data_IF_152484731647
#
_entry.id   IF_152484731647
#
_cell.length_a   1.000
_cell.length_b   1.000
_cell.length_c   1.000
_cell.angle_alpha   90.00
_cell.angle_beta   90.00
_cell.angle_gamma   90.00
#
_symmetry.space_group_name_H-M   'P 1'
#
loop_
_entity.id
_entity.type
_entity.pdbx_description
1 polymer ?
#
# COMPACT_ATOMS: atom_id res chain seq x y z
N UNK A 1 33.63 3.66 3.81
CA UNK A 1 32.55 2.38 3.63
C UNK A 1 31.30 3.48 4.14
N UNK A 2 30.35 3.65 3.37
CA UNK A 2 29.17 5.00 3.92
C UNK A 2 28.23 3.31 4.27
N UNK A 3 27.48 3.02 5.20
CA UNK A 3 26.33 2.65 5.99
C UNK A 3 25.36 2.92 5.99
N UNK A 4 24.11 2.86 5.74
CA UNK A 4 22.84 2.90 5.93
C UNK A 4 22.16 1.66 6.96
N UNK A 5 22.29 1.42 8.14
CA UNK A 5 21.87 0.30 8.68
C UNK A 5 20.61 1.07 9.37
N UNK A 6 19.35 0.39 9.19
CA UNK A 6 17.97 0.27 10.02
C UNK A 6 17.63 -1.01 10.60
N UNK A 7 18.27 -0.10 11.68
CA UNK A 7 17.65 -1.41 12.84
C UNK A 7 16.55 -1.78 13.41
N UNK A 8 15.42 -0.90 12.95
CA UNK A 8 13.75 -0.60 13.32
C UNK A 8 13.30 -1.75 12.75
N UNK A 9 12.04 -2.56 13.87
CA UNK A 9 11.71 -3.88 12.91
C UNK A 9 10.35 -2.70 12.45
N UNK A 10 10.57 -2.31 11.59
CA UNK A 10 9.01 -2.01 10.72
C UNK A 10 8.56 -2.67 9.59
N UNK A 11 7.58 -3.11 9.46
CA UNK A 11 7.02 -3.31 7.81
C UNK A 11 6.78 -1.79 7.30
N UNK A 12 6.79 -1.69 6.37
CA UNK A 12 6.71 -0.06 5.81
C UNK A 12 7.87 -0.12 4.21
N UNK A 13 7.65 1.06 3.94
CA UNK A 13 8.97 1.55 2.76
C UNK A 13 9.64 2.39 3.13
N UNK A 14 10.91 2.41 2.33
CA UNK A 14 12.16 3.20 3.43
C UNK A 14 12.73 3.61 1.77
N UNK A 15 12.68 4.99 1.77
CA UNK A 15 12.99 6.36 1.07
C UNK A 15 14.74 6.74 1.38
N UNK A 16 15.24 6.50 -0.04
CA UNK A 16 16.58 7.23 0.68
C UNK A 16 17.23 7.47 -0.65
N UNK A 17 17.72 8.53 -0.77
CA UNK A 17 18.82 9.28 -1.79
C UNK A 17 20.22 8.50 -2.21
N UNK A 18 20.61 8.08 -3.11
CA UNK A 18 22.35 7.72 -3.30
C UNK A 18 22.78 7.92 -4.42
N UNK A 19 23.90 7.93 -4.65
CA UNK A 19 24.63 8.26 -5.81
C UNK A 19 25.64 7.55 -6.37
N UNK A 20 25.86 6.63 -5.93
CA UNK A 20 26.04 4.83 -6.90
C UNK A 20 25.44 4.05 -7.76
N UNK A 21 26.31 4.32 -8.28
CA UNK A 21 25.73 3.11 -9.68
C UNK A 21 25.50 1.77 -9.31
N UNK A 22 26.01 1.08 -8.18
CA UNK A 22 26.19 0.05 -7.86
C UNK A 22 26.11 -0.18 -6.24
N UNK A 23 25.29 -0.94 -5.93
CA UNK A 23 25.02 -1.00 -4.44
C UNK A 23 24.82 -2.33 -3.74
N UNK A 24 24.82 -3.32 -2.59
CA UNK A 24 24.72 -3.77 -1.56
C UNK A 24 23.45 -3.29 -0.80
N UNK A 25 22.56 -4.70 -0.47
CA UNK A 25 21.56 -5.03 0.43
C UNK A 25 21.46 -6.14 0.53
N UNK A 26 21.80 -6.21 2.47
CA UNK A 26 22.30 -7.39 3.67
C UNK A 26 20.45 -7.55 3.33
N UNK A 27 20.04 -7.89 4.23
CA UNK A 27 18.30 -8.11 4.65
C UNK A 27 17.99 -9.61 4.89
N UNK A 28 17.14 -9.85 6.21
CA UNK A 28 16.98 -10.96 6.85
C UNK A 28 15.59 -10.59 7.14
N UNK A 29 14.49 -11.69 6.58
CA UNK A 29 12.82 -11.58 7.08
C UNK A 29 13.13 -13.02 7.81
N UNK A 30 11.96 -12.67 9.13
CA UNK A 30 11.46 -13.38 9.96
C UNK A 30 10.10 -13.63 9.90
N UNK A 31 9.12 -14.75 10.83
CA UNK A 31 7.63 -15.07 11.14
C UNK A 31 7.36 -14.90 9.33
N UNK A 32 7.86 -15.46 8.54
CA UNK A 32 7.23 -16.01 7.55
C UNK A 32 5.36 -16.72 7.67
N UNK A 33 4.72 -16.35 7.32
CA UNK A 33 3.51 -16.40 7.54
C UNK A 33 3.66 -18.27 6.51
N UNK A 34 3.18 -19.15 7.36
CA UNK A 34 3.05 -20.48 6.76
C UNK A 34 1.91 -19.99 5.97
N UNK A 35 1.30 -21.06 4.96
CA UNK A 35 0.50 -21.38 3.76
C UNK A 35 0.95 -21.35 2.93
N UNK A 36 -0.14 -21.79 1.60
CA UNK A 36 -0.22 -21.58 0.15
C UNK A 36 -0.89 -20.59 -0.35
N UNK A 37 -0.27 -19.65 -0.61
CA UNK A 37 -0.74 -18.19 -1.15
C UNK A 37 -0.10 -17.75 -3.04
N UNK A 38 -1.26 -18.89 -3.70
CA UNK A 38 -1.02 -19.17 -4.91
C UNK A 38 -0.98 -17.48 -5.48
N UNK A 39 -2.47 -16.42 -5.23
CA UNK A 39 -2.20 -15.58 -5.38
C UNK A 39 -1.53 -14.26 -5.75
N UNK A 40 -0.05 -14.44 -4.19
CA UNK A 40 0.60 -13.36 -3.72
C UNK A 40 1.94 -13.83 -4.83
N UNK A 41 2.74 -12.72 -5.09
CA UNK A 41 4.27 -13.03 -5.63
C UNK A 41 4.75 -13.26 -4.09
N UNK A 42 5.80 -14.22 -5.00
CA UNK A 42 6.82 -14.36 -3.77
C UNK A 42 7.81 -13.54 -3.51
N UNK A 43 7.75 -12.01 -4.09
CA UNK A 43 8.73 -11.09 -3.40
C UNK A 43 7.45 -10.07 -2.37
N UNK A 44 6.31 -10.36 -2.54
CA UNK A 44 5.17 -9.33 -1.96
C UNK A 44 5.56 -10.34 -0.27
N UNK A 45 5.14 -11.71 -0.79
CA UNK A 45 5.04 -12.08 0.29
C UNK A 45 6.61 -12.28 1.47
N UNK A 46 7.80 -12.27 0.59
CA UNK A 46 8.99 -12.49 2.23
C UNK A 46 10.38 -11.86 1.38
N UNK A 47 10.15 -10.84 0.27
CA UNK A 47 10.82 -10.75 -0.84
C UNK A 47 10.98 -8.93 -0.48
N UNK A 48 12.12 -8.21 -1.05
CA UNK A 48 12.40 -6.67 -1.41
C UNK A 48 11.78 -6.31 -2.45
N UNK A 49 11.25 -5.05 -3.28
CA UNK A 49 10.70 -4.04 -4.03
C UNK A 49 11.41 -3.28 -3.93
N UNK A 50 12.43 -2.95 -5.04
CA UNK A 50 13.03 -1.59 -5.12
C UNK A 50 12.61 -0.46 -6.51
N UNK A 51 12.24 0.22 -6.50
CA UNK A 51 12.01 1.59 -7.10
C UNK A 51 13.28 2.84 -7.63
N UNK A 52 12.98 3.17 -8.05
CA UNK A 52 14.08 4.35 -8.00
C UNK A 52 13.62 5.36 -9.19
N UNK A 53 14.12 7.15 -8.65
CA UNK A 53 13.59 7.93 -9.64
C UNK A 53 14.62 8.80 -9.88
N UNK A 54 15.01 9.10 -11.30
CA UNK A 54 15.91 9.84 -11.89
C UNK A 54 15.28 11.33 -11.72
N UNK A 55 16.91 11.97 -11.41
CA UNK A 55 16.83 13.34 -11.34
C UNK A 55 16.05 13.95 -12.49
N UNK A 56 15.74 13.84 -13.64
CA UNK A 56 15.11 14.66 -14.57
C UNK A 56 14.02 14.09 -15.53
N UNK A 57 13.97 13.00 -14.39
CA UNK A 57 12.38 12.14 -14.41
C UNK A 57 11.12 12.23 -13.44
N UNK A 58 9.96 12.17 -13.41
CA UNK A 58 8.72 12.76 -12.26
C UNK A 58 8.60 11.34 -12.05
N UNK A 59 9.37 10.11 -13.06
CA UNK A 59 8.08 8.72 -12.73
C UNK A 59 9.30 7.46 -12.03
N UNK A 60 8.51 7.36 -11.31
CA UNK A 60 9.46 5.84 -10.69
C UNK A 60 9.49 4.52 -11.44
N UNK A 61 10.62 3.78 -11.60
CA UNK A 61 10.66 3.06 -12.10
C UNK A 61 11.43 1.54 -11.59
N UNK A 62 10.97 0.26 -11.77
CA UNK A 62 11.34 -0.47 -11.42
C UNK A 62 12.98 -1.12 -11.24
N UNK A 63 14.05 -1.12 -10.34
CA UNK A 63 14.95 -1.74 -10.15
C UNK A 63 15.12 -2.96 -10.15
N UNK A 64 14.64 -3.95 -9.33
CA UNK A 64 14.57 -5.32 -8.96
C UNK A 64 13.49 -5.73 -8.16
N UNK A 65 13.49 -6.78 -7.95
CA UNK A 65 12.64 -7.80 -6.89
C UNK A 65 13.28 -8.97 -6.70
N UNK A 66 13.79 -8.81 -4.80
CA UNK A 66 14.28 -9.82 -4.67
C UNK A 66 13.62 -10.81 -3.70
N UNK A 67 13.99 -12.31 -4.12
CA UNK A 67 13.36 -12.98 -3.17
C UNK A 67 14.30 -13.21 -1.71
N UNK A 68 13.94 -13.43 -0.16
CA UNK A 68 14.83 -13.79 0.59
C UNK A 68 16.58 -14.49 0.59
N UNK A 69 16.22 -15.71 -0.09
CA UNK A 69 17.04 -16.49 -0.74
C UNK A 69 18.35 -15.93 -1.69
N UNK A 70 18.04 -14.70 -2.28
CA UNK A 70 19.27 -13.76 -3.04
C UNK A 70 19.73 -12.90 -2.32
N UNK A 71 21.34 -12.58 -2.55
CA UNK A 71 21.83 -11.66 -1.81
C UNK A 71 21.24 -10.02 -2.64
N UNK A 72 21.03 -9.00 -2.31
CA UNK A 72 20.81 -7.83 -3.41
C UNK A 72 21.72 -7.32 -3.88
N UNK A 73 21.97 -7.21 -4.95
CA UNK A 73 23.35 -6.94 -5.58
C UNK A 73 22.09 -5.78 -6.90
N UNK A 74 22.23 -4.87 -6.86
CA UNK A 74 21.88 -3.69 -7.37
C UNK A 74 23.09 -3.14 -8.54
N UNK A 75 22.78 -3.31 -9.80
CA UNK A 75 23.92 -2.59 -10.76
C UNK A 75 22.74 -1.65 -11.85
N UNK A 76 23.18 0.04 -11.60
CA UNK A 76 22.24 0.93 -11.98
C UNK A 76 22.99 1.15 -13.30
N UNK A 77 24.35 0.62 -13.95
CA UNK A 77 25.20 1.00 -14.83
C UNK A 77 24.51 1.60 -16.32
N UNK A 78 23.95 0.66 -16.17
CA UNK A 78 22.60 0.66 -17.40
C UNK A 78 21.92 1.46 -17.85
N UNK A 79 21.25 2.24 -16.46
CA UNK A 79 20.42 3.41 -15.93
C UNK A 79 20.94 4.59 -15.86
N UNK A 80 21.68 4.65 -15.26
CA UNK A 80 22.38 5.88 -14.64
C UNK A 80 23.85 6.24 -15.09
N UNK A 81 24.44 6.96 -15.34
CA UNK A 81 25.60 7.54 -15.22
C UNK A 81 26.56 7.77 -13.75
N UNK A 82 27.98 7.71 -13.78
CA UNK A 82 28.64 7.11 -12.34
C UNK A 82 28.14 8.70 -11.62
N UNK A 83 28.08 8.79 -10.47
CA UNK A 83 27.51 9.69 -9.31
C UNK A 83 26.49 10.84 -9.69
N UNK A 84 25.52 10.64 -10.66
CA UNK A 84 24.01 10.88 -10.89
C UNK A 84 23.50 10.61 -9.71
N UNK A 85 22.91 11.53 -8.49
CA UNK A 85 22.25 11.03 -7.49
C UNK A 85 20.62 11.18 -7.61
N UNK A 86 19.81 9.89 -7.50
CA UNK A 86 18.94 9.15 -7.08
C UNK A 86 17.98 9.08 -5.72
N UNK A 87 17.05 8.98 -5.80
CA UNK A 87 16.07 8.45 -4.92
C UNK A 87 15.76 7.24 -5.13
N UNK A 88 15.53 6.31 -4.48
CA UNK A 88 15.09 4.80 -4.13
C UNK A 88 14.33 5.16 -2.83
N UNK A 89 12.71 4.19 -3.40
CA UNK A 89 12.10 3.36 -2.71
C UNK A 89 12.26 1.88 -2.64
N UNK A 90 12.28 1.49 -1.24
CA UNK A 90 12.44 -0.17 -0.64
C UNK A 90 10.88 -0.45 -0.26
N UNK A 91 10.28 -1.40 -1.01
CA UNK A 91 9.14 -1.71 -0.20
C UNK A 91 9.27 -2.92 0.16
N UNK A 92 8.71 -3.43 1.79
CA UNK A 92 9.23 -4.48 2.48
C UNK A 92 8.52 -5.66 2.16
N UNK A 93 7.87 -6.60 2.78
CA UNK A 93 7.13 -7.91 2.59
C UNK A 93 6.39 -7.74 3.43
N UNK A 94 4.79 -8.29 2.85
CA UNK A 94 3.51 -8.17 3.59
C UNK A 94 3.18 -9.32 4.43
N UNK A 95 3.73 -10.57 4.48
CA UNK A 95 3.51 -11.94 4.97
C UNK A 95 4.88 -12.16 5.76
N UNK A 96 5.92 -11.28 6.05
CA UNK A 96 6.74 -11.68 7.54
C UNK A 96 7.40 -10.36 7.65
N UNK A 97 8.30 -10.37 8.83
CA UNK A 97 8.97 -9.24 9.41
C UNK A 97 10.31 -8.78 9.01
N UNK A 98 10.64 -8.00 8.80
CA UNK A 98 11.96 -7.46 8.47
C UNK A 98 13.05 -7.19 9.58
N UNK A 99 13.72 -8.44 9.95
CA UNK A 99 14.84 -7.96 11.07
C UNK A 99 15.96 -7.47 10.97
N UNK A 100 16.21 -7.33 9.52
CA UNK A 100 17.39 -6.27 9.38
C UNK A 100 17.46 -5.96 7.84
N UNK A 101 18.16 -4.52 7.59
CA UNK A 101 18.63 -4.21 6.76
C UNK A 101 19.58 -2.90 6.97
N UNK A 102 20.50 -3.52 5.87
CA UNK A 102 22.13 -2.82 5.78
C UNK A 102 21.66 -2.90 3.68
N UNK A 103 21.85 -1.20 3.82
CA UNK A 103 22.21 -1.05 2.36
C UNK A 103 23.99 -0.40 2.68
N UNK A 104 24.31 -0.82 1.88
CA UNK A 104 26.13 -0.07 1.70
C UNK A 104 26.62 -0.54 -0.05
N UNK A 105 27.60 0.80 0.04
CA UNK A 105 27.88 1.55 -1.46
C UNK A 105 29.53 1.36 -0.96
N UNK A 106 30.45 1.51 -2.17
CA UNK A 106 32.03 1.57 -1.73
C UNK A 106 32.22 3.29 -1.05
N UNK A 107 33.30 3.86 -0.54
CA UNK A 107 33.81 5.01 0.19
C UNK A 107 33.69 5.76 -0.43
N UNK A 108 33.20 6.28 -2.13
CA UNK A 108 33.57 7.00 -2.98
C UNK A 108 31.71 7.56 -3.31
N UNK A 109 30.75 6.78 -2.43
CA UNK A 109 29.62 7.46 -2.80
C UNK A 109 29.12 7.09 -1.48
N UNK A 110 27.32 8.31 -1.55
CA UNK A 110 27.00 8.44 0.00
C UNK A 110 25.90 8.11 -0.23
N UNK A 111 25.01 7.46 0.71
CA UNK A 111 23.65 7.46 0.78
C UNK A 111 23.08 7.64 2.24
N UNK A 112 21.82 8.53 2.24
CA UNK A 112 20.96 9.25 2.69
C UNK A 112 19.66 9.31 3.00
N UNK A 113 19.58 9.11 4.49
CA UNK A 113 17.54 8.41 4.31
C UNK A 113 17.08 9.78 3.73
N UNK A 114 15.71 9.76 3.09
CA UNK A 114 14.91 10.81 3.11
C UNK A 114 13.99 10.88 4.29
N UNK A 115 14.05 11.78 4.80
CA UNK A 115 12.47 12.24 6.26
C UNK A 115 11.48 13.02 5.67
N UNK A 116 10.37 12.47 5.02
CA UNK A 116 9.45 12.36 4.41
C UNK A 116 8.05 13.08 5.11
N UNK A 117 8.36 13.29 6.84
CA UNK A 117 7.50 13.39 7.49
C UNK A 117 6.83 15.09 7.33
N UNK A 118 7.06 15.81 6.35
CA UNK A 118 6.31 16.87 5.89
C UNK A 118 5.03 16.42 4.50
N UNK A 119 5.13 14.75 4.04
CA UNK A 119 3.66 15.11 3.04
C UNK A 119 2.69 14.65 3.74
N UNK A 120 1.94 14.88 2.78
CA UNK A 120 0.48 14.53 3.29
C UNK A 120 0.15 12.98 3.75
N UNK A 121 -0.02 13.17 4.82
CA UNK A 121 -0.66 11.68 5.78
C UNK A 121 -2.23 11.17 5.09
N UNK A 122 -2.03 9.79 4.65
CA UNK A 122 -3.25 8.83 3.99
C UNK A 122 -2.94 7.86 5.06
N UNK A 123 -4.30 7.48 5.45
CA UNK A 123 -4.35 6.43 6.26
C UNK A 123 -5.17 5.87 5.44
N UNK A 124 -5.07 4.37 5.11
CA UNK A 124 -5.66 2.92 4.34
C UNK A 124 -5.96 1.96 5.36
N UNK A 125 -7.26 1.86 5.63
CA UNK A 125 -8.16 0.76 6.39
C UNK A 125 -8.43 0.00 5.56
N UNK A 126 -8.13 -1.58 6.03
CA UNK A 126 -9.52 -2.79 4.79
C UNK A 126 -9.04 -4.21 4.79
N UNK A 127 -9.92 -4.73 4.34
CA UNK A 127 -9.78 -6.03 4.29
C UNK A 127 -8.02 -6.71 3.08
N UNK A 128 -8.32 -7.64 3.05
CA UNK A 128 -7.15 -8.64 2.07
C UNK A 128 -6.92 -7.99 1.06
N UNK A 129 -8.05 -7.00 -0.02
CA UNK A 129 -7.19 -5.88 -0.98
C UNK A 129 -6.32 -4.82 -0.78
N UNK A 130 -6.64 -4.68 0.52
CA UNK A 130 -5.70 -3.03 0.85
C UNK A 130 -4.66 -4.09 1.63
N UNK A 131 -4.34 -4.90 2.14
CA UNK A 131 -3.69 -5.73 2.74
C UNK A 131 -2.46 -5.98 1.56
N UNK A 132 -3.38 -6.34 0.59
CA UNK A 132 -2.33 -6.48 -1.03
C UNK A 132 -2.37 -7.67 -1.48
N UNK A 133 -3.04 -8.39 -0.43
CA UNK A 133 -3.06 -9.75 -1.16
C UNK A 133 -4.08 -9.39 -2.93
N UNK A 134 -3.40 -10.91 -3.39
CA UNK A 134 -3.32 -10.77 -4.83
C UNK A 134 -2.40 -9.93 -6.06
N UNK A 135 -1.51 -9.00 -5.22
CA UNK A 135 -0.41 -8.37 -5.53
C UNK A 135 0.91 -9.45 -6.28
N UNK A 136 1.57 -9.20 -7.34
CA UNK A 136 2.85 -9.67 -7.28
C UNK A 136 4.12 -9.03 -6.64
N UNK A 137 3.77 -7.90 -6.40
CA UNK A 137 4.85 -6.62 -5.41
C UNK A 137 4.47 -6.21 -4.98
N UNK A 138 4.70 -5.73 -3.23
CA UNK A 138 3.78 -4.61 -2.69
C UNK A 138 4.22 -3.11 -3.25
N UNK A 139 4.87 -3.12 -4.21
CA UNK A 139 4.94 -1.55 -4.73
C UNK A 139 3.75 -1.27 -5.90
N UNK A 140 2.92 -2.47 -6.45
CA UNK A 140 1.52 -2.16 -6.54
C UNK A 140 0.53 -2.59 -5.95
N UNK A 141 -0.21 -2.49 -4.59
CA UNK A 141 -0.81 -2.37 -4.18
C UNK A 141 -1.15 -0.91 -4.37
N UNK A 142 -2.55 -0.89 -4.56
CA UNK A 142 -3.17 0.40 -4.78
C UNK A 142 -2.55 1.64 -4.00
N UNK A 143 -2.82 1.43 -2.66
CA UNK A 143 -2.12 2.31 -1.75
C UNK A 143 -0.92 3.02 -1.97
N UNK A 144 0.07 2.08 -2.16
CA UNK A 144 1.84 2.39 -2.62
C UNK A 144 1.78 3.08 -3.98
N UNK A 145 1.07 2.62 -4.73
CA UNK A 145 0.84 3.51 -6.12
C UNK A 145 0.38 4.79 -5.76
N UNK A 146 -1.04 5.12 -5.01
CA UNK A 146 -1.38 6.25 -4.10
C UNK A 146 -0.24 7.25 -3.71
N UNK A 147 0.55 6.49 -2.82
CA UNK A 147 1.42 7.35 -2.47
C UNK A 147 2.67 8.05 -3.30
N UNK A 148 3.15 7.36 -4.30
CA UNK A 148 4.33 7.74 -5.08
C UNK A 148 3.31 9.07 -5.90
N UNK A 149 2.31 8.91 -6.30
CA UNK A 149 1.28 9.98 -7.00
C UNK A 149 0.85 10.62 -7.29
N UNK A 150 0.61 10.61 -5.67
CA UNK A 150 0.17 11.84 -4.18
C UNK A 150 1.44 12.45 -3.48
N UNK A 151 2.58 11.63 -3.63
CA UNK A 151 4.26 12.33 -2.89
C UNK A 151 3.15 12.17 -1.16
N UNK A 152 3.10 11.76 -0.83
CA UNK A 152 2.01 11.06 0.14
C UNK A 152 2.48 9.95 0.93
N UNK A 153 2.64 10.41 2.32
CA UNK A 153 2.55 9.27 3.20
C UNK A 153 1.31 8.14 3.38
N UNK A 154 1.57 6.60 3.37
CA UNK A 154 0.43 5.76 3.65
C UNK A 154 0.88 5.35 5.11
N UNK A 155 -0.32 5.08 5.95
CA UNK A 155 -0.07 4.34 6.56
C UNK A 155 -0.94 3.39 6.84
N UNK A 156 -1.30 1.87 6.35
CA UNK A 156 -1.87 0.69 6.01
C UNK A 156 -2.10 0.18 7.47
N UNK A 157 -3.57 0.09 7.71
CA UNK A 157 -3.79 -0.66 8.84
C UNK A 157 -5.47 -1.10 8.24
N UNK A 158 -4.84 -2.69 7.83
CA UNK A 158 -5.25 -3.78 7.28
C UNK A 158 -4.97 -5.10 7.23
N UNK A 159 -6.00 -5.85 7.19
CA UNK A 159 -6.17 -7.64 7.81
C UNK A 159 -6.51 -8.12 6.37
N UNK A 160 -5.80 -9.27 6.41
CA UNK A 160 -6.03 -10.94 5.27
C UNK A 160 -7.22 -11.62 6.58
N UNK A 161 -8.42 -10.98 6.78
CA UNK A 161 -9.78 -11.47 7.57
C UNK A 161 -10.27 -10.95 7.15
N UNK A 162 -11.70 -12.12 7.16
CA UNK A 162 -13.22 -11.85 6.84
C UNK A 162 -13.46 -10.99 7.80
N UNK A 163 -13.57 -11.00 8.72
CA UNK A 163 -14.10 -10.14 10.26
C UNK A 163 -12.83 -9.11 10.32
N UNK A 164 -12.23 -8.22 9.27
CA UNK A 164 -11.25 -7.33 9.17
C UNK A 164 -11.86 -6.01 9.90
N UNK A 165 -13.28 -5.93 10.08
CA UNK A 165 -13.68 -4.78 10.43
C UNK A 165 -14.17 -4.65 12.17
N UNK A 166 -13.93 -5.80 12.97
CA UNK A 166 -13.46 -6.12 14.41
C UNK A 166 -12.26 -5.73 14.82
N UNK A 167 -11.54 -6.29 13.81
CA UNK A 167 -10.11 -6.02 14.18
C UNK A 167 -9.58 -4.81 13.77
N UNK A 168 -10.29 -3.95 12.96
CA UNK A 168 -10.34 -2.87 12.89
C UNK A 168 -10.32 -1.56 13.86
N UNK A 169 -11.43 -1.79 14.63
CA UNK A 169 -12.03 -1.52 15.54
C UNK A 169 -11.09 -2.02 16.69
N UNK A 170 -10.76 -2.77 17.26
CA UNK A 170 -9.72 -2.93 18.20
C UNK A 170 -8.39 -2.74 18.12
N UNK A 171 -8.17 -2.34 17.33
CA UNK A 171 -6.45 -1.51 16.98
C UNK A 171 -6.99 -0.20 17.57
N UNK A 172 -7.94 0.38 17.60
CA UNK A 172 -8.22 1.89 17.73
C UNK A 172 -6.98 2.89 17.14
N UNK A 173 -7.39 2.93 15.76
CA UNK A 173 -6.82 3.87 15.15
C UNK A 173 -6.84 5.34 15.58
N UNK A 174 -7.88 5.89 16.45
CA UNK A 174 -7.93 6.89 17.23
C UNK A 174 -7.04 7.01 18.10
N UNK A 175 -6.07 6.04 18.85
CA UNK A 175 -5.39 6.45 20.01
C UNK A 175 -3.65 7.07 19.25
N UNK A 176 -3.73 6.78 17.74
CA UNK A 176 -2.78 7.85 17.48
C UNK A 176 -3.20 9.31 17.50
N UNK A 177 -1.95 9.94 17.89
CA UNK A 177 -2.44 11.47 17.69
C UNK A 177 -2.46 12.32 16.65
N UNK A 178 -2.04 11.36 15.44
CA UNK A 178 -2.20 11.51 14.25
C UNK A 178 -3.05 12.21 13.78
N UNK A 179 -3.44 13.41 12.45
CA UNK A 179 -3.85 14.16 12.10
C UNK A 179 -4.08 12.82 10.72
N UNK A 180 -4.92 12.38 9.65
CA UNK A 180 -4.46 12.68 8.74
C UNK A 180 -5.48 13.41 7.33
N UNK A 181 -5.11 13.93 6.33
CA UNK A 181 -5.50 14.37 5.43
C UNK A 181 -6.50 13.62 4.51
N UNK A 182 -6.52 12.21 4.56
CA UNK A 182 -7.52 10.91 4.02
C UNK A 182 -7.23 10.02 4.37
N UNK A 183 -8.63 9.66 5.00
CA UNK A 183 -8.57 8.26 5.26
C UNK A 183 -9.50 7.21 4.22
N UNK A 184 -8.75 6.56 3.57
CA UNK A 184 -9.72 5.25 3.01
C UNK A 184 -10.10 3.69 3.49
N UNK A 185 -11.47 3.53 2.92
CA UNK A 185 -11.95 2.67 3.88
C UNK A 185 -12.51 1.17 2.97
N UNK A 186 -11.77 0.06 2.86
CA UNK A 186 -12.07 -0.69 2.10
C UNK A 186 -13.64 -1.33 2.45
N UNK A 187 -14.73 -1.50 2.08
CA UNK A 187 -15.80 -1.88 1.97
C UNK A 187 -16.39 -3.22 1.76
N UNK A 188 -15.43 -4.17 1.29
CA UNK A 188 -15.63 -5.22 0.51
C UNK A 188 -16.00 -6.46 1.99
N UNK A 189 -16.25 -7.58 1.07
CA UNK A 189 -16.48 -9.20 2.16
C UNK A 189 -17.01 -8.36 3.51
N UNK A 190 -17.35 -7.74 3.87
CA UNK A 190 -18.05 -7.35 4.77
C UNK A 190 -19.40 -8.01 5.40
N UNK A 191 -19.49 -9.21 6.07
CA UNK A 191 -21.00 -9.80 6.46
C UNK A 191 -21.17 -8.61 7.12
N UNK A 192 -22.86 -7.78 6.68
CA UNK A 192 -23.70 -7.28 7.18
C UNK A 192 -24.87 -8.06 8.19
N UNK A 193 -24.57 -8.27 9.38
CA UNK A 193 -25.10 -8.28 10.42
C UNK A 193 -25.21 -6.85 11.06
N UNK A 194 -26.17 -7.17 12.37
CA UNK A 194 -26.09 -5.93 13.28
C UNK A 194 -25.02 -5.60 14.35
N UNK A 195 -24.31 -6.44 14.59
CA UNK A 195 -23.17 -6.36 14.95
C UNK A 195 -21.73 -5.74 14.43
N UNK A 196 -21.61 -5.84 12.98
CA UNK A 196 -20.42 -5.56 12.11
C UNK A 196 -21.23 -4.23 11.15
N UNK A 197 -22.40 -4.33 11.31
CA UNK A 197 -22.97 -2.76 10.77
C UNK A 197 -22.68 -1.87 12.13
N UNK A 198 -22.75 -2.00 13.30
CA UNK A 198 -22.66 -1.39 14.42
C UNK A 198 -21.19 -0.96 14.49
N UNK A 199 -20.02 -1.94 14.16
CA UNK A 199 -18.54 -1.50 14.30
C UNK A 199 -18.38 -0.27 12.94
N UNK A 200 -19.00 -0.75 11.79
CA UNK A 200 -18.88 -0.01 10.55
C UNK A 200 -19.26 1.21 11.24
N UNK A 201 -19.83 1.48 11.56
CA UNK A 201 -20.32 2.88 11.83
C UNK A 201 -19.43 3.22 12.80
N UNK A 202 -19.62 2.72 13.68
CA UNK A 202 -18.48 3.62 14.77
C UNK A 202 -16.59 3.47 14.60
N UNK A 203 -16.41 2.97 13.11
CA UNK A 203 -15.08 2.82 12.69
C UNK A 203 -15.47 4.31 12.01
N UNK A 204 -16.57 4.08 10.97
CA UNK A 204 -16.04 5.59 10.46
C UNK A 204 -16.30 6.71 11.14
N UNK A 205 -16.86 6.40 12.12
CA UNK A 205 -17.11 7.68 13.23
C UNK A 205 -15.50 7.97 14.07
N UNK A 206 -15.02 6.84 14.12
CA UNK A 206 -13.33 6.55 14.20
C UNK A 206 -12.46 7.85 12.77
N UNK A 207 -12.83 7.43 11.70
CA UNK A 207 -12.20 7.79 10.54
C UNK A 207 -12.46 9.16 10.85
N UNK A 208 -13.62 9.50 10.42
CA UNK A 208 -13.89 11.04 10.55
C UNK A 208 -13.30 11.92 11.52
N UNK A 209 -12.86 11.77 12.43
CA UNK A 209 -12.56 12.51 14.09
C UNK A 209 -11.16 12.61 13.75
N UNK A 210 -10.08 11.39 12.95
CA UNK A 210 -8.22 11.80 12.81
C UNK A 210 -8.76 11.90 11.05
N UNK A 211 -9.34 11.77 10.26
CA UNK A 211 -9.06 12.51 8.80
C UNK A 211 -9.78 13.50 8.77
N UNK A 212 -9.04 14.14 7.81
CA UNK A 212 -10.10 15.86 7.11
C UNK A 212 -11.51 15.29 6.37
N UNK A 213 -10.76 13.74 5.69
CA UNK A 213 -11.69 13.19 4.75
C UNK A 213 -12.15 11.64 4.30
N UNK A 214 -13.34 11.15 4.72
CA UNK A 214 -12.91 9.94 4.26
C UNK A 214 -13.88 9.76 3.20
N UNK A 215 -13.05 8.30 2.90
CA UNK A 215 -13.70 7.93 1.23
C UNK A 215 -13.77 6.20 1.47
N UNK A 216 -14.85 5.62 1.61
CA UNK A 216 -15.10 4.35 1.16
C UNK A 216 -15.60 4.10 0.18
N UNK A 217 -14.63 2.68 -0.29
CA UNK A 217 -14.48 2.13 -1.56
C UNK A 217 -14.90 0.49 -1.59
N UNK A 218 -15.63 0.12 -2.70
CA UNK A 218 -16.09 -1.25 -2.65
C UNK A 218 -16.44 -1.74 -4.38
N UNK A 219 -16.72 -2.71 -4.28
CA UNK A 219 -17.08 -3.79 -5.56
C UNK A 219 -18.09 -4.82 -5.27
N UNK A 220 -19.20 -4.81 -6.40
CA UNK A 220 -19.76 -5.85 -5.85
C UNK A 220 -19.85 -6.63 -7.20
N UNK A 221 -19.72 -8.38 -6.90
CA UNK A 221 -20.05 -9.74 -7.88
C UNK A 221 -21.85 -8.69 -8.46
N UNK A 222 -21.57 -9.65 -9.22
CA UNK A 222 -23.09 -9.20 -10.03
C UNK A 222 -24.48 -9.95 -9.13
N UNK A 223 -24.26 -10.72 -7.90
CA UNK A 223 -25.24 -11.12 -7.21
C UNK A 223 -26.01 -10.43 -5.65
N UNK A 224 -25.13 -9.23 -5.99
CA UNK A 224 -25.48 -8.41 -4.27
C UNK A 224 -25.88 -6.81 -4.30
N UNK A 225 -26.80 -7.09 -4.80
CA UNK A 225 -27.95 -5.46 -4.75
C UNK A 225 -28.14 -5.24 -3.54
N UNK A 226 -28.39 -6.01 -2.80
CA UNK A 226 -28.78 -5.93 -1.21
C UNK A 226 -27.15 -5.06 0.07
N UNK A 227 -26.05 -5.09 -0.75
CA UNK A 227 -24.66 -4.32 -0.14
C UNK A 227 -25.33 -3.10 -0.42
N UNK A 228 -25.01 -2.51 -1.94
CA UNK A 228 -25.35 -1.21 -1.91
C UNK A 228 -26.10 -0.33 -1.08
N UNK A 229 -27.62 -1.08 -0.81
CA UNK A 229 -28.83 -0.31 0.12
C UNK A 229 -28.26 -0.18 1.08
N UNK A 230 -27.56 -1.44 2.02
CA UNK A 230 -27.11 -1.15 3.35
C UNK A 230 -26.40 -0.04 3.83
N UNK A 231 -25.18 -0.63 2.68
CA UNK A 231 -23.70 0.31 3.00
C UNK A 231 -24.52 1.95 2.48
N UNK A 232 -25.60 1.96 1.59
CA UNK A 232 -25.87 3.77 1.55
C UNK A 232 -26.84 4.17 2.49
N UNK A 233 -27.41 3.42 3.28
CA UNK A 233 -28.30 3.33 4.20
C UNK A 233 -27.50 3.50 5.70
N UNK A 234 -26.55 2.76 5.84
CA UNK A 234 -25.53 3.04 6.93
C UNK A 234 -24.51 4.46 6.94
N UNK A 235 -24.56 4.73 5.60
CA UNK A 235 -23.07 5.53 5.44
C UNK A 235 -24.16 7.33 5.36
N UNK A 236 -25.26 6.92 4.69
CA UNK A 236 -25.49 8.57 4.36
C UNK A 236 -25.75 9.41 5.28
N UNK A 237 -25.77 8.71 6.87
CA UNK A 237 -25.96 9.33 7.95
C UNK A 237 -23.95 9.86 8.26
N UNK A 238 -22.87 9.57 7.66
CA UNK A 238 -21.91 9.53 8.33
C UNK A 238 -21.20 10.28 7.29
N UNK A 239 -21.33 11.34 6.70
CA UNK A 239 -20.39 12.25 5.67
C UNK A 239 -18.89 11.54 5.26
N UNK A 240 -18.87 10.06 4.31
CA UNK A 240 -17.84 10.16 3.88
C UNK A 240 -18.69 9.57 2.33
N UNK A 241 -17.53 9.67 1.28
CA UNK A 241 -17.53 9.83 0.02
C UNK A 241 -17.84 8.10 -0.32
N UNK A 242 -18.39 7.64 -0.92
CA UNK A 242 -18.39 6.36 -1.69
C UNK A 242 -18.16 6.37 -2.83
N UNK A 243 -17.15 5.25 -3.16
CA UNK A 243 -16.86 5.06 -4.35
C UNK A 243 -16.89 3.61 -5.24
N UNK A 244 -17.88 3.04 -5.92
CA UNK A 244 -18.36 1.73 -6.98
C UNK A 244 -17.04 1.93 -7.61
N UNK A 245 -16.52 0.95 -7.50
CA UNK A 245 -14.99 0.56 -8.50
C UNK A 245 -15.83 -1.17 -9.22
N UNK A 246 -17.00 -1.11 -8.73
CA UNK A 246 -17.86 -2.80 -9.06
C UNK A 246 -17.53 -2.85 -10.72
N UNK A 247 -16.90 -2.03 -11.86
CA UNK A 247 -16.47 -2.19 -13.24
C UNK A 247 -15.54 -2.85 -12.73
N UNK A 248 -14.20 -2.94 -12.02
CA UNK A 248 -13.37 -4.21 -12.44
C UNK A 248 -13.77 -5.35 -12.27
N UNK A 249 -14.81 -6.13 -11.78
CA UNK A 249 -15.40 -7.00 -12.20
C UNK A 249 -16.76 -7.90 -12.59
N UNK A 250 -16.92 -6.73 -13.66
CA UNK A 250 -17.83 -6.86 -14.93
C UNK A 250 -17.40 -7.92 -15.79
N UNK A 251 -18.06 -8.68 -16.60
CA UNK A 251 -18.00 -9.53 -17.91
C UNK A 251 -15.97 -9.06 -18.78
N UNK A 252 -16.03 -7.76 -19.19
CA UNK A 252 -14.91 -7.28 -19.57
C UNK A 252 -13.46 -7.67 -18.89
N UNK A 253 -14.22 -6.93 -17.40
CA UNK A 253 -12.56 -6.58 -17.24
C UNK A 253 -12.14 -7.89 -15.72
N UNK A 254 -12.98 -8.87 -15.54
CA UNK A 254 -13.16 -9.83 -14.36
C UNK A 254 -11.73 -10.48 -14.76
N UNK A 255 -11.64 -11.08 -15.38
CA UNK A 255 -10.43 -11.88 -15.77
C UNK A 255 -9.00 -11.51 -16.12
N UNK A 256 -8.98 -10.17 -16.77
CA UNK A 256 -8.02 -9.69 -16.23
C UNK A 256 -7.50 -8.48 -15.00
N UNK A 257 -8.70 -8.38 -14.00
CA UNK A 257 -8.47 -7.71 -12.82
C UNK A 257 -8.33 -8.53 -11.39
N UNK A 258 -8.48 -9.68 -11.58
CA UNK A 258 -8.68 -10.60 -10.53
C UNK A 258 -8.42 -12.16 -10.99
N UNK A 259 -7.79 -12.56 -9.92
CA UNK A 259 -7.62 -14.36 -9.90
C UNK A 259 -8.92 -15.28 -9.55
N UNK A 260 -9.11 -16.23 -10.03
CA UNK A 260 -9.84 -17.32 -10.08
C UNK A 260 -11.12 -17.21 -8.89
N UNK A 261 -9.93 -16.92 -7.33
CA UNK A 261 -10.89 -17.02 -6.01
C UNK A 261 -11.16 -15.61 -5.84
N UNK A 262 -11.54 -14.76 -6.78
CA UNK A 262 -11.69 -13.66 -6.48
C UNK A 262 -10.92 -12.20 -6.01
N UNK A 263 -9.67 -12.63 -5.38
CA UNK A 263 -8.40 -11.78 -4.77
C UNK A 263 -8.25 -10.91 -6.43
N UNK A 264 -8.63 -9.63 -6.08
CA UNK A 264 -8.46 -8.08 -7.05
C UNK A 264 -6.80 -8.59 -7.23
N UNK A 265 -5.70 -8.53 -8.63
CA UNK A 265 -4.68 -8.72 -8.89
C UNK A 265 -3.98 -7.12 -9.61
N UNK A 266 -2.62 -7.14 -10.01
CA UNK A 266 -1.99 -6.27 -10.01
C UNK A 266 -3.01 -5.07 -11.02
N UNK A 267 -3.41 -5.37 -11.97
CA UNK A 267 -4.59 -4.76 -12.92
C UNK A 267 -6.02 -4.51 -12.27
N UNK A 268 -6.07 -4.59 -11.45
CA UNK A 268 -7.31 -4.54 -10.39
C UNK A 268 -6.62 -3.75 -9.67
N UNK A 269 -5.73 -3.31 -8.96
CA UNK A 269 -5.23 -2.11 -8.03
C UNK A 269 -4.85 -1.43 -8.47
N UNK A 270 -4.06 -1.46 -9.79
CA UNK A 270 -4.17 0.07 -11.02
C UNK A 270 -5.56 0.81 -11.45
N UNK A 271 -7.04 -0.06 -11.49
CA UNK A 271 -8.03 0.48 -11.66
C UNK A 271 -8.15 1.23 -10.18
N UNK A 272 -8.21 0.88 -9.18
CA UNK A 272 -8.80 1.16 -7.94
C UNK A 272 -8.09 2.66 -7.69
N UNK A 273 -6.55 2.54 -7.83
CA UNK A 273 -5.77 2.96 -7.52
C UNK A 273 -6.10 4.56 -8.62
N UNK A 274 -6.56 4.20 -10.04
CA UNK A 274 -7.07 4.98 -10.82
C UNK A 274 -8.66 6.46 -10.08
N UNK A 275 -9.26 5.11 -9.53
CA UNK A 275 -10.41 5.95 -9.42
C UNK A 275 -10.75 6.44 -7.62
N UNK A 276 -9.83 6.06 -6.87
CA UNK A 276 -9.33 6.53 -5.76
C UNK A 276 -8.37 8.08 -5.55
N UNK A 277 -7.62 8.05 -6.63
CA UNK A 277 -6.43 9.05 -7.20
C UNK A 277 -7.69 10.13 -7.82
N UNK A 278 -8.24 10.10 -8.30
CA UNK A 278 -9.21 10.92 -9.37
C UNK A 278 -10.23 11.45 -8.65
N UNK A 279 -10.80 10.99 -7.12
CA UNK A 279 -11.67 11.41 -6.00
C UNK A 279 -10.51 12.20 -5.20
N UNK A 280 -9.72 11.43 -5.20
CA UNK A 280 -8.84 12.24 -3.56
C UNK A 280 -8.51 13.70 -4.08
N UNK A 281 -7.93 14.09 -5.61
CA UNK A 281 -7.74 15.07 -6.45
C UNK A 281 -8.49 16.43 -6.05
N UNK A 282 -9.88 15.47 -6.76
CA UNK A 282 -11.49 16.15 -6.79
C UNK A 282 -11.36 17.07 -5.15
N UNK A 283 -11.46 16.24 -4.70
CA UNK A 283 -11.75 16.76 -2.82
C UNK A 283 -11.05 17.67 -1.98
N UNK A 284 -9.65 17.68 -2.18
CA UNK A 284 -8.54 17.29 -1.82
C UNK A 284 -7.70 19.13 -2.46
N UNK A 285 -8.43 19.01 -3.65
CA UNK A 285 -7.74 20.13 -4.59
C UNK A 285 -6.32 20.12 -4.45
N UNK A 286 -5.46 19.13 -4.12
CA UNK A 286 -3.77 18.88 -4.15
C UNK A 286 -3.37 19.04 -5.62
N UNK A 287 -3.15 20.57 -6.49
CA UNK A 287 -2.45 20.13 -7.59
C UNK A 287 -0.98 20.01 -7.52
N UNK A 288 -1.06 18.21 -8.51
CA UNK A 288 0.44 17.50 -8.58
C UNK A 288 0.05 17.25 -9.98
#
# INVERSE_FOLDING_TARGET
MDLLKIKEKSKGVYHFKINANRFQIHYKVTNIKEGYYPHLGVTAREGLVLLYKHPQKELWASIEAYHNSNLGYVNMSHMLSDNISYEVLLYTPLLSDLEELIIETDDEHHIEYIDDNDNPQILVCGGSTSFGMGCTTVSLMFSNILARKLVANITNVSFDDKDYIRRLRECRITDSHNKYAVGIIELNEIDFDEKSSTYLKELINDLNSCCDITIGWYYLEEATAVCEEVLKEEVNNASIILKDVSHILNDENRDMCSYGNGYINDSGNILIFKELFSTICEVTKWNI
#
